data_IF_173378060395
#
_entry.id   IF_173378060395
#
_cell.length_a   1.000
_cell.length_b   1.000
_cell.length_c   1.000
_cell.angle_alpha   90.00
_cell.angle_beta   90.00
_cell.angle_gamma   90.00
#
_symmetry.space_group_name_H-M   'P 1'
#
loop_
_entity.id
_entity.type
_entity.pdbx_description
1 polymer ?
#
# COMPACT_ATOMS: atom_id res chain seq x y z
N UNK A 1 -5.11 -34.53 -1.53
CA UNK A 1 -4.18 -33.37 -2.59
C UNK A 1 -4.33 -32.27 -2.41
N UNK A 2 -3.57 -31.75 -1.39
CA UNK A 2 -3.39 -30.58 -0.71
C UNK A 2 -3.17 -29.02 -1.66
N UNK A 3 -4.50 -28.45 -1.82
CA UNK A 3 -4.28 -27.31 -1.95
C UNK A 3 -3.05 -26.06 -1.68
N UNK A 4 -2.44 -25.75 -2.58
CA UNK A 4 -1.64 -24.02 -2.21
C UNK A 4 -2.28 -23.16 -2.04
N UNK A 5 -2.53 -22.70 -1.05
CA UNK A 5 -3.36 -21.09 -1.24
C UNK A 5 -2.03 -20.51 -1.11
N UNK A 6 -1.95 -19.20 -2.13
CA UNK A 6 -1.28 -18.41 -1.97
C UNK A 6 -1.35 -17.82 -0.87
N UNK A 7 -0.61 -17.90 -0.02
CA UNK A 7 -0.13 -17.45 1.26
C UNK A 7 0.35 -16.05 0.75
N UNK A 8 -0.72 -14.92 0.59
CA UNK A 8 0.11 -13.47 0.82
C UNK A 8 0.67 -13.49 1.69
N UNK A 9 2.25 -13.37 1.66
CA UNK A 9 3.07 -13.55 3.11
C UNK A 9 2.83 -12.52 4.04
N UNK A 10 2.34 -12.84 5.14
CA UNK A 10 2.19 -12.17 5.84
C UNK A 10 3.86 -12.26 6.61
N UNK A 11 4.16 -11.10 7.16
CA UNK A 11 5.62 -10.93 7.25
C UNK A 11 5.61 -12.26 8.90
N UNK A 12 6.34 -13.06 8.42
CA UNK A 12 6.96 -13.99 9.70
C UNK A 12 6.97 -13.38 10.73
N UNK A 13 6.48 -13.30 11.78
CA UNK A 13 6.75 -13.09 13.23
C UNK A 13 7.44 -12.94 14.37
N UNK A 14 8.66 -13.44 13.38
CA UNK A 14 9.80 -13.57 13.42
C UNK A 14 10.80 -12.69 13.39
N UNK A 15 11.05 -12.26 14.33
CA UNK A 15 11.27 -10.71 14.06
C UNK A 15 12.82 -10.45 13.02
N UNK A 16 12.73 -9.91 12.34
CA UNK A 16 13.76 -9.31 10.99
C UNK A 16 15.25 -9.36 11.77
N UNK A 17 16.22 -9.50 11.34
CA UNK A 17 17.39 -9.78 12.49
C UNK A 17 18.20 -8.54 11.28
N UNK A 18 18.82 -7.54 11.72
CA UNK A 18 20.02 -6.47 10.81
C UNK A 18 20.39 -7.33 9.73
N UNK A 19 20.46 -8.58 9.65
CA UNK A 19 21.08 -9.15 8.62
C UNK A 19 20.14 -8.87 7.10
N UNK A 20 19.10 -7.86 7.26
CA UNK A 20 18.20 -8.04 5.77
C UNK A 20 18.23 -6.25 6.02
N UNK A 21 18.52 -5.79 6.73
CA UNK A 21 18.86 -4.36 6.62
C UNK A 21 19.32 -3.35 5.37
N UNK A 22 18.74 -2.44 5.00
CA UNK A 22 19.17 -1.48 4.16
C UNK A 22 19.69 -0.36 4.69
N UNK A 23 20.72 -0.04 5.32
CA UNK A 23 21.58 1.17 6.03
C UNK A 23 22.02 2.22 5.16
N UNK A 24 21.71 3.15 5.34
CA UNK A 24 22.34 4.58 4.81
C UNK A 24 23.41 5.52 5.44
N UNK A 25 24.56 5.52 5.37
CA UNK A 25 25.14 6.30 6.36
C UNK A 25 25.90 7.68 5.66
N UNK A 26 25.44 8.72 5.70
CA UNK A 26 25.77 10.19 5.59
C UNK A 26 26.63 10.56 6.03
N UNK A 27 27.95 10.97 5.96
CA UNK A 27 29.70 11.57 6.50
C UNK A 27 29.95 11.88 5.85
N UNK A 28 30.82 13.32 5.78
CA UNK A 28 31.85 13.74 5.01
C UNK A 28 33.00 13.28 5.10
N UNK A 29 33.16 12.62 6.09
CA UNK A 29 34.60 11.81 6.29
C UNK A 29 34.84 10.60 6.13
N UNK A 30 35.49 10.40 4.93
CA UNK A 30 35.63 9.36 4.25
C UNK A 30 35.89 8.08 5.13
N UNK A 31 37.37 8.34 5.93
CA UNK A 31 36.95 7.47 6.85
C UNK A 31 36.27 6.99 7.56
N UNK A 32 35.12 7.81 8.44
CA UNK A 32 34.12 7.67 9.60
C UNK A 32 33.37 6.55 8.30
N UNK A 33 32.74 7.20 7.05
CA UNK A 33 32.32 6.06 6.46
C UNK A 33 32.87 4.72 6.02
N UNK A 34 34.42 4.85 5.77
CA UNK A 34 34.77 3.35 5.27
C UNK A 34 34.82 2.41 6.53
N UNK A 35 35.12 3.58 8.08
CA UNK A 35 34.64 2.29 9.07
C UNK A 35 33.73 1.96 9.51
N UNK A 36 32.83 2.55 9.68
CA UNK A 36 31.06 1.63 9.76
C UNK A 36 30.37 1.14 8.60
N UNK A 37 30.90 1.14 7.70
CA UNK A 37 31.09 0.28 6.42
C UNK A 37 31.34 -1.08 6.96
N UNK A 38 33.02 -1.17 7.10
CA UNK A 38 33.59 -2.23 7.06
C UNK A 38 32.92 -3.02 8.74
N UNK A 39 32.24 -2.29 9.44
CA UNK A 39 31.87 -2.53 10.71
C UNK A 39 30.65 -3.56 10.57
N UNK A 40 29.68 -2.55 10.05
CA UNK A 40 28.24 -2.90 9.74
C UNK A 40 27.75 -3.69 8.88
N UNK A 41 29.02 -3.69 7.50
CA UNK A 41 28.16 -4.66 6.09
C UNK A 41 28.19 -6.05 6.67
N UNK A 42 28.89 -6.60 7.96
CA UNK A 42 28.87 -7.98 7.93
C UNK A 42 27.71 -8.29 8.82
N UNK A 43 26.78 -7.30 8.82
CA UNK A 43 25.51 -7.44 9.55
C UNK A 43 24.10 -7.01 8.70
N UNK A 44 24.26 -6.15 8.08
CA UNK A 44 23.41 -5.72 7.25
C UNK A 44 23.82 -5.21 5.38
N UNK A 45 23.23 -4.46 4.93
CA UNK A 45 23.52 -4.19 3.66
C UNK A 45 23.50 -2.76 3.93
N UNK A 46 24.62 -2.15 3.73
CA UNK A 46 25.28 -1.03 3.41
C UNK A 46 25.44 0.18 2.36
N UNK A 47 24.92 1.11 2.20
CA UNK A 47 24.93 2.11 1.30
C UNK A 47 25.65 3.59 2.17
N UNK A 48 26.27 4.14 1.68
CA UNK A 48 27.76 5.46 2.39
C UNK A 48 27.03 6.22 0.85
N UNK A 49 26.92 7.53 1.85
CA UNK A 49 27.36 8.79 0.94
C UNK A 49 28.21 10.11 1.57
N UNK A 50 28.68 10.97 0.88
CA UNK A 50 29.97 11.29 1.28
C UNK A 50 29.17 13.30 2.05
N UNK A 51 28.11 13.15 0.51
CA UNK A 51 27.37 14.17 0.25
C UNK A 51 26.02 14.06 0.72
N UNK A 52 24.93 15.42 1.04
CA UNK A 52 24.12 15.31 0.76
C UNK A 52 23.10 14.88 -0.84
N UNK A 53 24.15 15.44 -1.33
CA UNK A 53 23.43 15.39 -3.09
C UNK A 53 23.48 13.38 -3.52
N UNK A 54 24.51 13.40 -2.88
CA UNK A 54 24.72 11.82 -3.29
C UNK A 54 23.66 11.01 -2.44
N UNK A 55 23.44 11.17 -1.01
CA UNK A 55 22.43 10.85 -0.59
C UNK A 55 20.85 10.63 -1.17
N UNK A 56 20.43 11.49 -1.40
CA UNK A 56 19.29 12.37 -2.18
C UNK A 56 19.10 11.40 -3.72
N UNK A 57 20.64 11.60 -4.27
CA UNK A 57 20.64 10.52 -5.89
C UNK A 57 19.79 9.14 -5.35
N UNK A 58 20.93 8.50 -4.75
CA UNK A 58 20.60 7.11 -4.23
C UNK A 58 19.59 6.94 -4.05
N UNK A 59 18.75 7.94 -2.97
CA UNK A 59 17.24 7.42 -2.63
C UNK A 59 16.69 7.19 -4.35
N UNK A 60 16.82 8.23 -4.87
CA UNK A 60 15.98 8.49 -5.54
C UNK A 60 15.90 7.87 -6.96
N UNK A 61 17.15 7.14 -7.32
CA UNK A 61 17.66 6.32 -8.06
C UNK A 61 16.76 4.52 -8.13
N UNK A 62 16.15 4.30 -6.92
CA UNK A 62 16.47 2.87 -6.25
C UNK A 62 16.54 2.27 -5.30
N UNK A 63 17.69 3.32 -4.21
CA UNK A 63 17.72 2.77 -2.86
C UNK A 63 16.80 2.81 -2.15
N UNK A 64 16.06 1.92 -1.13
CA UNK A 64 15.00 2.20 -0.04
C UNK A 64 15.70 1.34 1.13
N UNK A 65 16.61 2.63 2.04
CA UNK A 65 16.90 2.42 2.91
C UNK A 65 16.42 1.98 4.21
N UNK A 66 16.47 1.36 5.02
CA UNK A 66 15.10 1.04 5.99
C UNK A 66 15.75 2.22 7.96
N UNK A 67 16.89 2.47 7.34
CA UNK A 67 17.73 3.42 8.56
C UNK A 67 18.94 4.11 8.41
N UNK A 68 18.81 5.04 8.39
CA UNK A 68 19.70 5.97 8.15
C UNK A 68 20.42 6.88 9.21
N UNK A 69 22.00 7.06 9.26
CA UNK A 69 22.95 7.29 9.96
C UNK A 69 23.27 9.04 9.45
N UNK A 70 23.02 9.64 9.81
CA UNK A 70 23.41 11.26 9.43
C UNK A 70 23.96 11.80 10.26
N UNK A 71 25.59 12.12 9.94
CA UNK A 71 26.19 13.06 10.79
C UNK A 71 26.01 14.48 10.86
N UNK A 72 26.19 15.26 11.22
CA UNK A 72 26.26 16.45 11.58
C UNK A 72 27.47 17.41 12.47
N UNK A 73 27.82 18.43 11.71
CA UNK A 73 28.95 19.08 12.65
C UNK A 73 28.31 20.62 13.17
N UNK A 74 28.49 20.79 14.20
CA UNK A 74 27.89 21.98 15.01
C UNK A 74 28.27 23.42 14.07
N UNK A 75 29.29 23.31 12.89
CA UNK A 75 29.73 24.57 11.95
C UNK A 75 28.64 24.62 10.89
N UNK A 76 28.37 23.27 10.46
CA UNK A 76 27.81 23.56 8.87
C UNK A 76 26.25 23.72 8.83
N UNK A 77 25.38 23.28 9.66
CA UNK A 77 23.66 23.40 9.44
C UNK A 77 23.46 22.57 8.30
N UNK A 78 24.26 21.73 7.40
CA UNK A 78 23.61 20.77 6.13
C UNK A 78 23.18 19.45 6.86
N UNK A 79 24.05 18.95 8.03
CA UNK A 79 23.03 17.48 8.24
C UNK A 79 21.45 18.17 8.62
N UNK A 80 21.27 18.79 9.51
CA UNK A 80 19.71 19.29 9.68
C UNK A 80 18.91 19.98 8.81
N UNK A 81 19.40 20.65 7.97
CA UNK A 81 18.68 20.79 6.85
C UNK A 81 18.73 19.56 5.94
N UNK A 82 19.57 18.66 5.87
CA UNK A 82 19.06 17.33 4.66
C UNK A 82 18.29 16.34 5.53
N UNK A 83 18.15 16.23 7.03
CA UNK A 83 17.22 15.91 8.09
C UNK A 83 15.25 16.61 7.19
N UNK A 84 15.38 17.63 7.23
CA UNK A 84 14.36 18.62 7.00
C UNK A 84 14.03 18.35 5.62
N UNK A 85 14.88 18.24 4.96
CA UNK A 85 14.50 18.03 3.48
C UNK A 85 14.13 16.35 2.88
N UNK A 86 14.97 15.52 4.12
CA UNK A 86 13.75 14.01 3.76
C UNK A 86 12.63 13.34 4.63
N UNK A 87 12.56 15.11 5.91
CA UNK A 87 11.32 14.18 6.16
C UNK A 87 9.93 15.22 5.43
N UNK A 88 10.33 15.80 4.73
CA UNK A 88 9.35 16.74 3.47
C UNK A 88 8.83 16.19 2.69
N UNK A 89 10.13 14.96 2.13
CA UNK A 89 9.91 13.73 1.06
C UNK A 89 9.00 12.82 1.76
N UNK A 90 7.92 12.64 0.64
CA UNK A 90 7.29 11.29 1.04
C UNK A 90 7.23 9.65 0.88
N UNK A 91 8.76 9.70 0.02
CA UNK A 91 9.57 8.48 0.14
C UNK A 91 10.46 8.68 1.49
N UNK A 92 10.36 9.28 2.56
CA UNK A 92 11.54 9.29 3.20
C UNK A 92 11.02 9.54 4.76
N UNK A 93 10.32 10.40 4.47
CA UNK A 93 9.46 10.80 6.20
C UNK A 93 9.09 9.93 7.34
N UNK A 94 9.64 8.29 6.78
CA UNK A 94 9.00 7.24 7.52
C UNK A 94 10.26 6.28 7.71
N UNK A 95 11.14 6.59 7.16
CA UNK A 95 12.67 6.87 7.60
C UNK A 95 13.45 6.77 8.67
N UNK A 96 13.78 6.17 9.80
CA UNK A 96 14.42 6.83 11.06
C UNK A 96 15.51 7.18 10.91
N UNK A 97 15.96 8.22 11.17
CA UNK A 97 17.10 9.31 11.06
C UNK A 97 18.11 9.60 12.26
N UNK A 98 19.11 8.36 12.48
CA UNK A 98 19.62 8.56 13.84
C UNK A 98 20.99 9.72 13.40
N UNK A 99 21.41 10.69 14.39
CA UNK A 99 22.08 12.08 13.99
C UNK A 99 23.27 11.38 14.63
N UNK A 100 24.45 11.79 14.29
CA UNK A 100 26.15 11.33 14.58
C UNK A 100 27.18 12.58 15.00
N UNK A 101 27.14 13.25 15.73
CA UNK A 101 28.00 14.33 16.20
C UNK A 101 29.64 14.05 16.66
N UNK A 102 30.20 14.92 16.53
CA UNK A 102 31.54 14.54 16.79
C UNK A 102 31.64 15.00 18.13
N UNK A 103 30.92 15.81 18.85
CA UNK A 103 31.07 16.35 20.11
C UNK A 103 29.36 16.15 20.64
N UNK A 104 29.49 16.13 21.73
CA UNK A 104 27.72 16.35 22.46
C UNK A 104 27.86 17.94 22.73
N UNK A 105 26.40 17.93 22.43
CA UNK A 105 26.01 19.54 22.50
C UNK A 105 24.01 19.51 22.14
N UNK A 106 23.74 19.87 23.61
CA UNK A 106 22.64 19.74 23.82
C UNK A 106 21.64 20.75 22.76
N UNK A 107 21.65 21.69 22.87
CA UNK A 107 20.99 22.27 21.33
C UNK A 107 20.33 21.96 20.22
N UNK A 108 22.04 20.95 19.32
CA UNK A 108 21.84 20.29 18.30
C UNK A 108 21.40 19.18 18.44
N UNK A 109 21.12 18.63 19.56
CA UNK A 109 20.54 17.02 20.13
C UNK A 109 18.94 17.51 20.10
N UNK A 110 18.90 18.58 21.30
CA UNK A 110 16.92 18.85 21.14
C UNK A 110 16.89 19.53 19.82
N UNK A 111 17.43 20.24 18.69
CA UNK A 111 17.08 20.53 17.44
C UNK A 111 16.76 19.58 16.32
N UNK A 112 17.38 18.66 16.43
CA UNK A 112 17.60 17.10 15.52
C UNK A 112 16.27 16.82 16.14
N UNK A 113 16.61 16.10 17.66
CA UNK A 113 14.97 15.28 18.13
C UNK A 113 13.72 15.84 17.20
N UNK A 114 13.55 17.18 17.61
CA UNK A 114 12.30 18.21 17.57
C UNK A 114 12.31 18.66 16.03
N UNK A 115 12.76 18.05 14.96
CA UNK A 115 12.86 18.00 13.42
C UNK A 115 12.85 16.60 13.04
N UNK A 116 12.75 15.47 13.89
CA UNK A 116 11.91 14.41 13.70
C UNK A 116 13.45 13.27 13.79
N UNK A 117 14.17 13.44 13.98
CA UNK A 117 15.47 12.34 14.37
C UNK A 117 14.67 11.42 15.67
N UNK A 118 15.09 10.34 15.50
CA UNK A 118 15.01 9.32 16.33
C UNK A 118 15.41 8.90 17.43
N UNK A 119 17.10 9.57 17.00
CA UNK A 119 18.05 8.84 18.41
C UNK A 119 19.85 10.26 18.09
N UNK A 120 20.51 10.27 18.79
CA UNK A 120 21.54 10.99 18.60
C UNK A 120 22.82 10.43 19.59
N UNK A 121 23.40 10.16 18.76
CA UNK A 121 25.14 9.37 18.70
C UNK A 121 26.15 10.36 18.67
N UNK A 122 27.44 10.31 19.86
CA UNK A 122 28.30 10.99 19.97
C UNK A 122 29.50 9.97 19.68
N UNK A 123 30.17 10.69 19.23
CA UNK A 123 31.56 9.82 18.70
C UNK A 123 32.84 10.42 19.77
N UNK A 124 33.65 8.86 19.79
CA UNK A 124 33.92 7.65 18.85
C UNK A 124 33.03 6.94 19.44
N UNK A 125 32.80 6.51 18.06
CA UNK A 125 31.58 5.21 17.61
C UNK A 125 31.79 3.89 18.96
N UNK A 126 31.03 3.55 19.27
CA UNK A 126 30.77 2.39 20.24
C UNK A 126 29.95 1.22 19.71
N UNK A 127 30.55 0.70 18.85
CA UNK A 127 30.00 -0.33 17.54
C UNK A 127 28.85 -1.36 18.13
N UNK A 128 29.14 -1.70 19.21
CA UNK A 128 27.94 -2.90 19.95
C UNK A 128 26.67 -1.54 20.13
N UNK A 129 26.85 -0.20 20.55
CA UNK A 129 25.89 0.90 20.79
C UNK A 129 25.56 0.99 19.79
N UNK A 130 25.90 0.99 18.75
CA UNK A 130 25.08 1.82 17.47
C UNK A 130 24.52 0.76 16.72
N UNK A 131 25.09 -0.54 17.12
CA UNK A 131 24.29 -1.73 16.32
C UNK A 131 22.88 -1.53 17.48
N UNK A 132 22.89 -1.79 18.85
CA UNK A 132 21.96 -1.80 19.28
C UNK A 132 20.64 -1.20 19.06
N UNK A 133 21.49 0.53 19.06
CA UNK A 133 20.48 1.79 18.69
C UNK A 133 20.09 1.30 17.27
N UNK A 134 20.48 0.71 16.13
CA UNK A 134 20.07 0.31 15.00
C UNK A 134 18.95 -0.71 15.17
N UNK A 135 19.06 -1.91 15.93
CA UNK A 135 17.68 -2.47 16.17
C UNK A 135 16.86 -2.28 17.01
N UNK A 136 16.73 -1.64 17.51
CA UNK A 136 15.71 -0.66 18.24
C UNK A 136 14.61 -0.16 17.35
N UNK A 137 15.31 0.88 17.01
CA UNK A 137 14.89 1.65 15.48
C UNK A 137 14.06 0.62 14.82
N UNK A 138 14.82 0.01 14.19
CA UNK A 138 14.29 -0.93 12.84
C UNK A 138 13.23 -2.00 13.56
N UNK A 139 13.61 -2.51 14.69
CA UNK A 139 12.20 -3.44 15.25
C UNK A 139 11.31 -2.94 15.66
N UNK A 140 11.42 -1.28 16.11
CA UNK A 140 10.45 -0.32 16.29
C UNK A 140 9.13 -0.29 14.89
N UNK A 141 9.91 0.35 14.14
CA UNK A 141 9.60 0.60 12.84
C UNK A 141 8.69 -0.71 12.18
N UNK A 142 9.50 -1.71 12.52
CA UNK A 142 8.33 -2.92 11.89
C UNK A 142 7.35 -3.10 12.27
N UNK A 143 7.45 -2.71 13.89
CA UNK A 143 6.02 -2.91 14.50
C UNK A 143 4.91 -1.99 14.50
N UNK A 144 5.56 -0.68 13.94
CA UNK A 144 4.48 0.44 13.41
C UNK A 144 3.77 0.28 11.96
N UNK A 145 4.67 -0.50 10.93
CA UNK A 145 4.68 -0.56 10.30
C UNK A 145 3.67 -2.68 9.41
N UNK A 146 3.66 -2.89 10.63
CA UNK A 146 2.76 -3.84 11.09
C UNK A 146 1.28 -4.15 11.28
N UNK A 147 1.64 -2.93 12.43
CA UNK A 147 0.23 -2.28 13.23
C UNK A 147 -0.26 -1.49 12.15
N UNK A 148 0.27 -1.07 10.99
CA UNK A 148 -0.42 -0.01 9.73
C UNK A 148 -1.03 -1.30 9.02
N UNK A 149 -0.41 -2.38 8.78
CA UNK A 149 -1.09 -3.23 7.61
C UNK A 149 -2.14 -4.32 8.09
N UNK A 150 -1.82 -4.48 9.47
CA UNK A 150 -3.21 -4.87 10.02
C UNK A 150 -4.59 -4.31 10.17
N UNK A 151 -4.10 -2.61 10.15
CA UNK A 151 -5.13 -1.56 9.80
C UNK A 151 -5.73 -1.34 8.26
N UNK A 152 -5.49 -2.14 7.61
CA UNK A 152 -5.13 -1.71 5.88
C UNK A 152 -5.71 -3.35 5.93
N UNK A 153 -6.39 -4.12 6.55
CA UNK A 153 -7.06 -5.45 6.41
C UNK A 153 -8.28 -5.25 6.71
N UNK A 154 -9.27 -6.15 6.05
CA UNK A 154 -10.41 -6.10 6.60
C UNK A 154 -10.49 -7.40 7.52
N UNK A 155 -11.06 -7.74 8.58
CA UNK A 155 -10.64 -8.24 8.90
C UNK A 155 -11.52 -9.85 9.17
N UNK A 156 -12.91 -10.03 8.55
CA UNK A 156 -13.93 -10.64 7.93
C UNK A 156 -13.21 -11.75 7.22
N UNK A 157 -12.80 -10.85 5.80
CA UNK A 157 -12.55 -11.46 4.73
C UNK A 157 -11.08 -11.46 4.55
N UNK A 158 -10.04 -10.86 5.21
CA UNK A 158 -8.97 -10.86 5.13
C UNK A 158 -8.15 -10.33 3.69
N UNK A 159 -8.99 -9.48 3.07
CA UNK A 159 -8.49 -9.02 1.84
C UNK A 159 -8.35 -7.38 2.37
N UNK A 160 -7.44 -6.33 1.31
CA UNK A 160 -7.83 -5.10 1.50
C UNK A 160 -8.60 -4.32 2.08
N UNK A 161 -8.63 -3.64 2.91
CA UNK A 161 -9.88 -2.84 3.40
C UNK A 161 -9.96 -1.62 2.45
N UNK A 162 -11.11 -0.64 3.04
CA UNK A 162 -11.67 0.16 2.33
C UNK A 162 -10.51 1.67 2.21
N UNK A 163 -9.69 1.39 2.80
CA UNK A 163 -8.57 2.65 3.39
C UNK A 163 -7.43 2.46 2.66
N UNK A 164 -6.87 0.82 2.76
CA UNK A 164 -6.06 0.55 1.69
C UNK A 164 -6.76 0.77 0.05
N UNK A 165 -7.74 0.28 0.06
CA UNK A 165 -8.03 0.47 -1.73
C UNK A 165 -7.66 2.05 -1.76
N UNK A 166 -8.70 2.95 -0.64
CA UNK A 166 -8.22 4.39 -1.66
C UNK A 166 -6.88 4.80 -1.59
N UNK A 167 -5.92 4.42 -0.95
CA UNK A 167 -4.70 4.83 -0.48
C UNK A 167 -3.96 4.50 -2.11
N UNK A 168 -4.03 2.74 -2.93
CA UNK A 168 -3.29 2.47 -3.46
C UNK A 168 -4.07 2.86 -4.47
N UNK A 169 -5.37 3.22 -4.78
CA UNK A 169 -5.80 4.01 -5.95
C UNK A 169 -5.45 5.41 -6.13
N UNK A 170 -5.06 6.04 -4.96
CA UNK A 170 -4.25 7.41 -5.40
C UNK A 170 -2.76 7.58 -5.57
N UNK A 171 -1.97 6.27 -4.76
CA UNK A 171 -0.79 5.87 -5.50
C UNK A 171 -0.93 6.14 -7.20
N UNK A 172 -1.77 4.75 -7.44
CA UNK A 172 -1.51 4.03 -8.87
C UNK A 172 -2.12 5.55 -9.86
N UNK A 173 -2.96 6.31 -9.25
CA UNK A 173 -3.13 7.63 -9.98
C UNK A 173 -2.12 8.64 -10.62
N UNK A 174 -1.58 8.69 -9.17
CA UNK A 174 0.05 9.19 -9.70
C UNK A 174 1.15 8.56 -10.67
N UNK A 175 0.98 7.34 -10.70
CA UNK A 175 1.73 6.53 -11.65
C UNK A 175 1.33 6.56 -12.63
N UNK A 176 -0.04 6.70 -12.88
CA UNK A 176 -0.82 6.80 -13.92
C UNK A 176 -1.00 7.78 -15.09
N UNK A 177 -1.20 9.05 -14.35
CA UNK A 177 -0.60 10.21 -15.01
C UNK A 177 0.86 10.79 -15.22
N UNK A 178 1.75 9.71 -15.11
CA UNK A 178 3.09 10.14 -15.50
C UNK A 178 3.17 8.87 -16.71
N UNK A 179 2.52 7.92 -16.65
CA UNK A 179 2.42 6.79 -18.05
C UNK A 179 1.59 7.08 -18.93
N UNK A 180 0.58 7.68 -18.67
CA UNK A 180 -0.22 7.71 -19.64
C UNK A 180 -1.36 6.28 -19.57
N UNK A 181 -0.96 5.71 -18.56
CA UNK A 181 -1.90 4.53 -18.69
C UNK A 181 -3.00 4.20 -18.08
N UNK A 182 -4.32 3.47 -18.47
CA UNK A 182 -5.57 3.20 -18.08
C UNK A 182 -5.32 2.72 -16.64
N UNK A 183 -6.37 3.37 -15.98
CA UNK A 183 -6.76 2.49 -14.46
C UNK A 183 -8.30 1.78 -14.68
N UNK A 184 -8.78 1.27 -14.46
CA UNK A 184 -9.73 0.15 -14.10
C UNK A 184 -10.46 0.27 -12.73
N UNK A 185 -11.76 0.83 -12.39
CA UNK A 185 -12.18 0.17 -11.11
C UNK A 185 -13.29 -0.78 -11.28
N UNK A 186 -13.70 -1.63 -10.70
CA UNK A 186 -14.92 -2.06 -10.51
C UNK A 186 -15.52 -2.35 -9.20
N UNK A 187 -16.93 -1.60 -8.74
CA UNK A 187 -17.76 -1.81 -8.01
C UNK A 187 -18.16 -2.78 -7.80
N UNK A 188 -18.48 -3.93 -6.82
CA UNK A 188 -19.13 -4.77 -6.44
C UNK A 188 -20.09 -4.83 -5.24
N UNK A 189 -21.36 -5.12 -5.92
CA UNK A 189 -22.02 -5.56 -4.39
C UNK A 189 -23.21 -6.44 -4.63
N UNK A 190 -23.25 -7.77 -3.68
CA UNK A 190 -24.23 -8.53 -4.19
C UNK A 190 -25.69 -8.67 -3.40
N UNK A 191 -26.34 -8.90 -4.59
CA UNK A 191 -27.42 -9.26 -4.90
C UNK A 191 -27.98 -9.49 -3.87
N UNK A 192 -29.43 -8.66 -3.18
CA UNK A 192 -30.47 -9.33 -2.24
C UNK A 192 -29.68 -10.26 -1.56
N UNK A 193 -28.53 -9.60 -0.71
CA UNK A 193 -27.67 -10.13 0.03
C UNK A 193 -28.27 -10.06 1.64
N UNK A 194 -28.86 -8.82 2.46
CA UNK A 194 -29.93 -8.89 3.15
C UNK A 194 -30.65 -9.81 3.60
N UNK A 195 -31.44 -10.29 2.38
CA UNK A 195 -32.88 -11.29 2.36
C UNK A 195 -31.97 -12.09 3.05
N UNK A 196 -30.45 -13.07 2.19
CA UNK A 196 -29.97 -13.83 2.92
C UNK A 196 -29.61 -14.01 3.84
N UNK A 197 -29.04 -12.71 5.02
CA UNK A 197 -28.82 -12.44 6.37
C UNK A 197 -30.24 -12.66 6.81
N UNK A 198 -31.11 -12.42 6.52
CA UNK A 198 -32.66 -12.29 7.47
C UNK A 198 -32.62 -13.35 7.52
N UNK A 199 -32.57 -14.55 6.60
CA UNK A 199 -33.08 -16.03 6.55
C UNK A 199 -31.84 -16.57 7.14
N UNK A 200 -30.82 -16.53 7.04
CA UNK A 200 -29.70 -17.93 7.31
C UNK A 200 -28.51 -17.24 8.57
N UNK A 201 -28.84 -16.09 8.95
CA UNK A 201 -28.61 -15.19 10.39
C UNK A 201 -27.04 -14.83 10.11
N UNK A 202 -26.65 -14.21 10.28
CA UNK A 202 -25.24 -12.82 10.04
C UNK A 202 -24.19 -14.05 9.71
N UNK A 203 -23.92 -14.93 10.58
CA UNK A 203 -22.98 -15.94 10.55
C UNK A 203 -22.65 -17.09 9.37
N UNK A 204 -23.67 -17.21 8.61
CA UNK A 204 -23.80 -17.71 7.77
C UNK A 204 -23.66 -16.89 6.36
N UNK A 205 -23.88 -15.39 6.59
CA UNK A 205 -23.06 -14.52 5.83
C UNK A 205 -22.14 -13.97 5.51
N UNK A 206 -21.21 -13.66 6.75
CA UNK A 206 -19.63 -14.04 7.05
C UNK A 206 -19.09 -14.92 6.54
N UNK A 207 -20.20 -16.06 6.48
CA UNK A 207 -18.93 -17.43 5.63
C UNK A 207 -18.79 -16.93 3.86
N UNK A 208 -20.26 -16.31 3.40
CA UNK A 208 -20.37 -16.17 2.45
C UNK A 208 -19.44 -15.37 2.07
N UNK A 209 -19.30 -14.15 2.77
CA UNK A 209 -18.56 -12.96 2.29
C UNK A 209 -16.90 -13.73 2.36
N UNK A 210 -16.87 -14.36 3.35
CA UNK A 210 -15.16 -15.02 3.18
C UNK A 210 -15.22 -15.96 1.67
N UNK A 211 -16.38 -16.48 1.51
CA UNK A 211 -15.64 -17.60 0.00
C UNK A 211 -15.72 -16.57 -0.91
N UNK A 212 -16.32 -15.60 -1.13
CA UNK A 212 -16.51 -14.81 -2.48
C UNK A 212 -15.27 -13.75 -2.37
N UNK A 213 -15.07 -12.83 -1.28
CA UNK A 213 -13.69 -12.15 -1.30
C UNK A 213 -12.66 -13.21 -1.55
N UNK A 214 -12.45 -14.81 -1.56
CA UNK A 214 -11.65 -15.28 -2.17
C UNK A 214 -11.81 -15.73 -3.17
N UNK A 215 -12.74 -15.83 -3.87
CA UNK A 215 -13.32 -16.01 -5.40
C UNK A 215 -12.73 -14.95 -5.95
N UNK A 216 -13.00 -13.72 -6.08
CA UNK A 216 -12.86 -12.29 -6.69
C UNK A 216 -11.44 -12.33 -6.68
N UNK A 217 -10.80 -12.61 -5.42
CA UNK A 217 -9.09 -12.82 -5.10
C UNK A 217 -8.69 -13.31 -6.53
N UNK A 218 -8.72 -14.55 -6.82
CA UNK A 218 -8.03 -15.29 -7.90
C UNK A 218 -8.67 -14.73 -9.26
N UNK A 219 -9.01 -14.02 -9.64
CA UNK A 219 -9.61 -13.26 -10.89
C UNK A 219 -8.57 -12.26 -11.07
N UNK A 220 -7.68 -11.77 -10.41
CA UNK A 220 -6.60 -10.72 -10.27
C UNK A 220 -5.60 -11.11 -9.41
N UNK A 221 -4.76 -11.36 -10.97
CA UNK A 221 -3.41 -12.45 -10.58
C UNK A 221 -2.48 -11.49 -11.27
N UNK A 222 -2.34 -10.21 -11.66
CA UNK A 222 -1.45 -9.27 -12.09
C UNK A 222 -0.77 -8.47 -10.67
N UNK A 223 0.27 -8.05 -10.41
CA UNK A 223 1.21 -7.30 -9.49
C UNK A 223 0.69 -6.01 -9.81
N UNK A 224 0.44 -5.92 -8.73
CA UNK A 224 -0.23 -4.19 -8.21
C UNK A 224 -1.80 -4.06 -8.69
N UNK A 225 -2.84 -4.93 -9.68
CA UNK A 225 -4.10 -5.30 -9.25
C UNK A 225 -5.09 -5.54 -7.59
N UNK A 226 -5.68 -5.56 -7.43
CA UNK A 226 -6.54 -5.61 -6.26
C UNK A 226 -8.00 -5.54 -5.43
N UNK A 227 -8.14 -6.67 -5.30
CA UNK A 227 -9.44 -6.87 -4.51
C UNK A 227 -9.28 -6.07 -3.20
N UNK A 228 -10.58 -5.33 -2.74
CA UNK A 228 -10.82 -5.10 -1.14
C UNK A 228 -12.04 -5.17 -1.16
N UNK A 229 -12.68 -5.12 0.34
CA UNK A 229 -14.05 -4.95 1.05
C UNK A 229 -14.44 -3.49 1.25
N UNK A 230 -15.18 -2.76 0.65
CA UNK A 230 -15.47 -1.71 0.53
C UNK A 230 -16.48 -1.58 1.86
N UNK A 231 -17.65 -2.09 2.11
CA UNK A 231 -17.62 -2.04 3.34
C UNK A 231 -19.59 -3.24 2.76
N UNK A 232 -19.58 -3.52 4.30
CA UNK A 232 -20.78 -4.07 4.17
C UNK A 232 -20.65 -6.04 3.68
N UNK A 233 -21.53 -5.61 2.50
CA UNK A 233 -21.25 -6.88 1.23
C UNK A 233 -20.93 -5.85 -0.06
N UNK A 234 -20.34 -5.31 0.07
CA UNK A 234 -19.66 -4.33 -0.90
C UNK A 234 -18.13 -4.85 -1.72
N UNK A 235 -17.56 -4.89 -2.55
CA UNK A 235 -16.49 -5.30 -2.69
C UNK A 235 -15.93 -4.32 -3.93
N UNK A 236 -14.73 -3.67 -4.41
CA UNK A 236 -13.88 -3.09 -5.02
C UNK A 236 -12.63 -3.28 -5.44
N UNK A 237 -12.21 -3.53 -6.91
CA UNK A 237 -11.52 -3.80 -7.70
C UNK A 237 -10.36 -2.82 -8.24
N UNK A 238 -9.40 -2.47 -8.17
CA UNK A 238 -8.37 -1.55 -8.34
C UNK A 238 -7.62 -2.18 -9.80
N UNK A 239 -7.57 -2.01 -10.86
CA UNK A 239 -6.78 -2.99 -12.05
C UNK A 239 -5.96 -1.87 -12.22
N UNK A 240 -4.69 -2.03 -12.92
CA UNK A 240 -3.78 -1.40 -13.32
C UNK A 240 -3.22 -1.63 -14.74
N UNK A 241 -3.43 -0.52 -15.95
CA UNK A 241 -2.95 -0.66 -17.34
C UNK A 241 -3.98 -1.78 -18.15
N UNK A 242 -5.26 -1.50 -17.48
CA UNK A 242 -6.59 -2.09 -17.65
C UNK A 242 -7.34 -1.51 -18.46
N UNK A 243 -7.73 -2.15 -20.22
CA UNK A 243 -8.56 -1.06 -20.43
C UNK A 243 -10.34 -1.86 -20.77
N UNK A 244 -11.07 -0.93 -20.59
CA UNK A 244 -12.68 -1.02 -20.37
C UNK A 244 -13.29 -2.43 -21.42
N UNK A 245 -12.52 -3.06 -22.08
CA UNK A 245 -13.20 -4.51 -22.81
C UNK A 245 -12.96 -5.37 -21.43
N UNK A 246 -11.43 -5.42 -21.24
CA UNK A 246 -10.70 -6.44 -20.50
C UNK A 246 -11.40 -5.88 -18.78
N UNK A 247 -12.08 -4.81 -18.18
CA UNK A 247 -12.59 -4.40 -17.36
C UNK A 247 -13.78 -5.48 -17.35
N UNK A 248 -14.71 -4.77 -18.07
CA UNK A 248 -15.82 -5.68 -18.51
C UNK A 248 -15.89 -7.50 -18.91
N UNK A 249 -14.91 -7.67 -19.15
CA UNK A 249 -14.42 -9.81 -19.48
C UNK A 249 -14.41 -9.49 -17.82
N UNK A 250 -13.24 -9.27 -17.35
CA UNK A 250 -12.91 -9.99 -15.64
C UNK A 250 -14.16 -9.66 -14.68
N UNK A 251 -15.31 -8.58 -14.71
CA UNK A 251 -16.56 -8.25 -14.41
C UNK A 251 -17.23 -9.18 -14.29
N UNK A 252 -17.39 -9.74 -15.70
CA UNK A 252 -18.13 -10.59 -16.04
C UNK A 252 -17.67 -12.31 -15.52
N UNK A 253 -16.36 -12.49 -15.68
CA UNK A 253 -16.30 -13.66 -14.49
C UNK A 253 -16.07 -13.56 -13.30
N UNK A 254 -16.18 -12.33 -12.94
CA UNK A 254 -16.34 -12.41 -11.12
C UNK A 254 -17.70 -12.50 -10.84
N UNK A 255 -19.20 -11.81 -11.91
CA UNK A 255 -20.35 -12.06 -11.30
C UNK A 255 -20.41 -13.34 -11.93
N UNK A 256 -20.10 -14.30 -12.24
CA UNK A 256 -20.35 -15.65 -13.06
C UNK A 256 -19.73 -16.90 -11.77
N UNK A 257 -18.64 -16.12 -11.45
CA UNK A 257 -18.03 -16.63 -10.15
C UNK A 257 -19.23 -16.80 -8.70
N UNK A 258 -19.49 -15.69 -8.71
CA UNK A 258 -20.02 -15.19 -7.29
C UNK A 258 -21.76 -16.18 -7.66
N UNK A 259 -22.65 -16.44 -8.46
CA UNK A 259 -23.34 -16.88 -9.12
C UNK A 259 -23.84 -18.34 -9.15
N UNK A 260 -22.12 -19.00 -9.63
CA UNK A 260 -21.76 -20.45 -9.14
C UNK A 260 -21.43 -20.67 -8.10
N UNK A 261 -20.55 -19.96 -7.30
CA UNK A 261 -20.91 -20.58 -5.50
C UNK A 261 -21.98 -20.67 -5.00
N UNK A 262 -23.17 -19.81 -5.01
CA UNK A 262 -24.17 -20.00 -4.70
C UNK A 262 -25.02 -20.99 -5.04
N UNK A 263 -24.97 -21.37 -6.21
CA UNK A 263 -25.58 -22.96 -6.73
C UNK A 263 -24.89 -23.71 -6.19
N UNK A 264 -23.42 -23.62 -6.36
CA UNK A 264 -22.74 -25.24 -5.78
C UNK A 264 -22.02 -25.38 -4.77
N UNK A 265 -21.64 -24.44 -3.75
CA UNK A 265 -21.30 -24.31 -2.43
C UNK A 265 -21.81 -24.13 -1.48
N UNK A 266 -22.85 -23.49 -1.87
CA UNK A 266 -24.26 -23.08 -0.76
C UNK A 266 -25.40 -23.60 -1.32
N UNK A 267 -25.77 -23.99 -1.98
CA UNK A 267 -26.63 -25.19 -2.68
C UNK A 267 -28.07 -24.47 -2.05
N UNK A 268 -27.99 -23.03 -2.81
CA UNK A 268 -28.94 -22.04 -3.01
C UNK A 268 -29.84 -22.03 -4.09
N UNK A 269 -31.04 -22.74 -4.11
CA UNK A 269 -32.03 -22.72 -5.16
C UNK A 269 -32.11 -21.25 -5.77
N UNK A 270 -32.95 -21.44 -7.10
CA UNK A 270 -33.16 -19.62 -7.50
C UNK A 270 -33.38 -18.78 -7.15
N UNK A 271 -34.75 -19.34 -6.01
CA UNK A 271 -35.13 -17.92 -5.46
C UNK A 271 -34.17 -17.55 -4.27
N UNK A 272 -33.63 -18.33 -3.98
CA UNK A 272 -32.57 -17.73 -2.86
C UNK A 272 -30.88 -17.13 -3.27
N UNK A 273 -31.05 -17.69 -4.63
CA UNK A 273 -30.11 -17.20 -5.39
C UNK A 273 -29.08 -15.82 -5.34
N UNK A 274 -27.73 -15.73 -4.48
CA UNK A 274 -27.14 -14.63 -4.63
C UNK A 274 -26.47 -14.21 -5.53
N UNK A 275 -26.21 -12.92 -6.13
CA UNK A 275 -25.57 -12.77 -7.23
C UNK A 275 -25.05 -11.86 -7.04
N UNK A 276 -24.12 -10.96 -8.42
CA UNK A 276 -23.67 -9.39 -8.42
C UNK A 276 -24.05 -8.31 -8.87
N UNK A 277 -24.03 -7.25 -8.65
CA UNK A 277 -24.23 -6.44 -9.57
C UNK A 277 -22.73 -5.58 -9.59
N UNK A 278 -22.21 -5.43 -10.76
CA UNK A 278 -20.61 -4.83 -11.17
C UNK A 278 -20.48 -3.60 -12.12
N UNK A 279 -20.91 -2.73 -11.32
CA UNK A 279 -20.54 -1.13 -11.77
C UNK A 279 -19.08 -1.15 -12.95
N UNK A 280 -18.36 -0.63 -14.25
CA UNK A 280 -17.03 -0.87 -14.61
C UNK A 280 -17.10 0.85 -14.43
N UNK A 281 -15.70 1.41 -14.17
CA UNK A 281 -15.16 2.55 -15.01
C UNK A 281 -14.03 2.62 -15.09
N UNK A 282 -13.43 2.83 -16.25
CA UNK A 282 -11.75 2.85 -17.02
C UNK A 282 -11.84 4.75 -17.34
N UNK A 283 -10.01 5.03 -16.89
CA UNK A 283 -10.13 6.47 -17.42
C UNK A 283 -8.85 6.60 -17.96
N UNK A 284 -8.01 6.97 -18.03
CA UNK A 284 -6.92 7.56 -18.00
C UNK A 284 -6.68 9.10 -17.40
N UNK A 285 -6.19 8.37 -16.04
CA UNK A 285 -5.60 9.79 -15.25
C UNK A 285 -4.91 11.11 -15.90
N UNK A 286 -5.13 12.06 -15.62
CA UNK A 286 -4.69 13.19 -15.76
C UNK A 286 -4.61 14.24 -14.30
N UNK A 287 -3.71 15.30 -14.61
CA UNK A 287 -3.31 15.58 -12.99
C UNK A 287 -3.90 16.64 -12.38
N UNK A 288 -5.03 17.27 -13.29
CA UNK A 288 -6.49 18.30 -12.85
C UNK A 288 -7.39 17.03 -12.77
N UNK A 289 -7.55 16.07 -13.01
CA UNK A 289 -8.51 14.59 -13.00
C UNK A 289 -8.04 14.39 -11.20
N UNK A 290 -9.27 13.79 -10.48
CA UNK A 290 -9.36 13.66 -9.15
C UNK A 290 -10.01 11.58 -9.14
N UNK A 291 -8.86 10.96 -8.76
CA UNK A 291 -9.15 9.64 -8.42
C UNK A 291 -10.38 9.57 -8.31
N UNK A 292 -11.24 10.30 -7.16
CA UNK A 292 -12.46 9.69 -6.60
C UNK A 292 -13.67 9.87 -7.54
N UNK A 293 -13.25 11.08 -8.87
CA UNK A 293 -14.59 10.85 -9.92
C UNK A 293 -14.67 9.26 -10.54
N UNK A 294 -13.30 8.69 -10.79
CA UNK A 294 -13.17 6.95 -11.21
C UNK A 294 -13.95 6.46 -10.80
N UNK A 295 -14.30 6.36 -8.94
CA UNK A 295 -15.03 5.82 -7.99
C UNK A 295 -16.57 5.98 -8.13
N UNK A 296 -16.73 7.09 -8.07
CA UNK A 296 -18.29 7.72 -8.35
C UNK A 296 -18.93 6.97 -9.12
N UNK A 297 -18.11 7.24 -10.00
CA UNK A 297 -18.68 6.40 -11.85
C UNK A 297 -18.77 5.00 -11.78
N UNK A 298 -17.85 4.39 -11.01
CA UNK A 298 -17.83 2.85 -11.03
C UNK A 298 -18.65 2.72 -9.84
N UNK A 299 -18.98 3.07 -9.28
CA UNK A 299 -20.78 2.98 -7.99
C UNK A 299 -22.01 3.52 -8.57
N UNK A 300 -21.80 4.66 -9.58
CA UNK A 300 -22.69 4.90 -10.59
C UNK A 300 -23.13 3.63 -11.29
N UNK A 301 -22.46 3.08 -12.02
CA UNK A 301 -22.51 2.32 -12.96
C UNK A 301 -23.11 0.72 -12.42
N UNK A 302 -22.50 0.70 -11.08
CA UNK A 302 -23.13 -0.93 -10.37
C UNK A 302 -24.45 -0.38 -10.24
N UNK A 303 -24.78 0.71 -9.47
CA UNK A 303 -26.29 1.09 -9.34
C UNK A 303 -27.53 0.88 -10.81
N UNK A 304 -26.52 1.35 -11.86
CA UNK A 304 -27.24 0.88 -12.83
C UNK A 304 -27.29 -0.47 -12.94
N UNK A 305 -26.97 -1.09 -12.82
CA UNK A 305 -26.27 -2.66 -13.06
C UNK A 305 -27.61 -3.24 -12.28
N UNK A 306 -27.87 -3.12 -10.95
CA UNK A 306 -29.11 -3.41 -10.08
C UNK A 306 -30.29 -3.06 -10.51
N UNK A 307 -30.39 -1.58 -11.35
CA UNK A 307 -32.06 -1.00 -11.71
C UNK A 307 -32.10 -1.44 -13.36
N UNK A 308 -31.31 -2.09 -13.79
CA UNK A 308 -31.46 -3.24 -14.97
C UNK A 308 -31.93 -4.62 -14.59
N UNK A 309 -31.81 -4.90 -13.73
CA UNK A 309 -32.30 -6.69 -13.43
C UNK A 309 -31.27 -6.98 -12.52
N UNK A 310 -30.31 -6.36 -12.03
CA UNK A 310 -29.15 -6.93 -11.50
C UNK A 310 -28.31 -7.71 -12.00
N UNK A 311 -27.19 -8.97 -11.13
CA UNK A 311 -26.83 -9.86 -12.16
C UNK A 311 -25.97 -9.35 -13.49
N UNK A 312 -25.29 -8.67 -13.39
CA UNK A 312 -24.62 -7.78 -14.74
C UNK A 312 -23.22 -7.45 -14.37
N UNK A 313 -22.26 -6.67 -15.03
CA UNK A 313 -21.68 -6.22 -15.22
C UNK A 313 -22.15 -5.02 -15.85
N UNK A 314 -22.02 -4.04 -15.46
CA UNK A 314 -22.28 -2.61 -16.58
C UNK A 314 -21.28 -1.60 -16.95
N UNK A 315 -21.60 -0.59 -17.85
CA UNK A 315 -20.75 0.80 -17.99
C UNK A 315 -21.50 0.87 -19.23
N UNK A 316 -21.44 2.72 -18.33
CA UNK A 316 -22.40 3.45 -19.55
C UNK A 316 -21.71 4.14 -20.95
N UNK A 317 -20.24 4.01 -20.19
CA UNK A 317 -19.57 4.56 -21.94
C UNK A 317 -18.86 2.95 -22.62
N UNK A 318 -19.11 3.88 -24.32
CA UNK A 318 -18.56 2.47 -24.83
C UNK A 318 -17.21 3.07 -25.51
N UNK A 319 -16.44 4.13 -25.10
CA UNK A 319 -15.24 4.53 -25.20
C UNK A 319 -14.33 5.07 -23.98
N UNK A 320 -13.21 5.13 -23.98
CA UNK A 320 -12.47 5.63 -23.08
C UNK A 320 -12.45 6.88 -22.79
N UNK A 321 -12.52 7.82 -21.63
CA UNK A 321 -12.63 8.96 -21.56
C UNK A 321 -11.44 9.80 -21.03
N UNK A 322 -10.90 10.67 -20.97
CA UNK A 322 -9.66 11.24 -20.14
C UNK A 322 -10.04 11.49 -18.82
N UNK A 323 -10.00 11.56 -17.78
CA UNK A 323 -10.28 12.16 -16.34
C UNK A 323 -10.12 13.73 -16.28
N UNK A 324 -11.28 14.33 -16.62
CA UNK A 324 -11.20 15.38 -16.54
C UNK A 324 -11.75 16.09 -15.42
N UNK A 325 -11.63 16.86 -14.61
CA UNK A 325 -12.75 17.70 -13.67
C UNK A 325 -13.73 18.25 -14.49
N UNK A 326 -14.96 17.49 -14.50
CA UNK A 326 -16.35 18.13 -14.85
C UNK A 326 -16.58 18.72 -13.76
N UNK A 327 -16.72 20.24 -13.95
CA UNK A 327 -17.37 21.27 -13.03
C UNK A 327 -18.60 20.53 -12.77
N UNK A 328 -19.18 20.02 -11.32
CA UNK A 328 -20.01 19.57 -10.93
C UNK A 328 -20.82 20.93 -10.56
N UNK A 329 -21.53 21.37 -11.65
CA UNK A 329 -23.01 22.64 -11.20
C UNK A 329 -24.29 21.34 -10.08
#
# INVERSE_FOLDING_TARGET
MQSDYVTCCAPSGQGLMLSQANLLIIDSSEENTKILYRLLSKDCNVITATTSQQALQSIDKGDHPDIILLAISAESGNGLDLLRLLNKKARTKEIPVILMANRYDVDIELQGLSLGAVDYIVKPFHIPAIKARINNHLTAKRRVDRLRYLADIDPLTLIPNRRRFEMSLQQEWKRACRTRLEIAILMIDLDDFKSYNDRYGHDKGDDFLRVVAGELSKQVRRTGDMVARYGGEEFVVLMQKCSLANALYIAELMRAAIERLSLQRFNLNSVELITASIGCAVCIPTRDGAAKHLLVEADRNMYMAKSLGKNRAYCDKTDLVEARQDNAE
#
